data_IF_014884237590
#
_entry.id   IF_014884237590
#
_cell.length_a   1.000
_cell.length_b   1.000
_cell.length_c   1.000
_cell.angle_alpha   90.00
_cell.angle_beta   90.00
_cell.angle_gamma   90.00
#
_symmetry.space_group_name_H-M   'P 1'
#
loop_
_entity.id
_entity.type
_entity.pdbx_description
1 polymer ?
#
# COMPACT_ATOMS: atom_id res chain seq x y z
N UNK A 1 -21.84 -3.82 12.50
CA UNK A 1 -19.95 -4.17 12.66
C UNK A 1 -20.19 -4.69 13.99
N UNK A 2 -19.12 -5.68 14.20
CA UNK A 2 -19.07 -6.56 15.45
C UNK A 2 -17.90 -5.48 16.40
N UNK A 3 -18.58 -6.08 17.68
CA UNK A 3 -17.36 -5.66 18.57
C UNK A 3 -15.74 -4.92 18.65
N UNK A 4 -15.40 -5.73 18.20
CA UNK A 4 -13.74 -5.99 17.66
C UNK A 4 -13.50 -4.96 16.94
N UNK A 5 -14.54 -5.18 16.15
CA UNK A 5 -14.29 -4.22 14.39
C UNK A 5 -14.15 -2.79 14.61
N UNK A 6 -15.69 -2.63 15.29
CA UNK A 6 -15.71 -1.13 16.00
C UNK A 6 -14.54 -0.36 16.76
N UNK A 7 -14.29 -1.60 17.81
CA UNK A 7 -13.17 -0.73 18.63
C UNK A 7 -12.17 -0.30 17.94
N UNK A 8 -11.32 -1.22 16.89
CA UNK A 8 -9.98 -1.34 16.55
C UNK A 8 -10.46 -0.15 15.41
N UNK A 9 -11.53 0.02 14.93
CA UNK A 9 -11.51 0.96 13.65
C UNK A 9 -11.87 2.33 14.34
N UNK A 10 -12.55 2.81 15.16
CA UNK A 10 -12.43 3.61 16.08
C UNK A 10 -11.04 4.36 16.53
N UNK A 11 -10.05 3.61 16.85
CA UNK A 11 -8.94 3.65 17.15
C UNK A 11 -8.00 4.35 16.32
N UNK A 12 -8.38 3.48 14.81
CA UNK A 12 -7.45 3.94 13.91
C UNK A 12 -8.01 5.25 13.16
N UNK A 13 -9.36 5.09 12.64
CA UNK A 13 -9.95 6.25 12.02
C UNK A 13 -9.45 7.57 12.96
N UNK A 14 -9.68 7.75 14.57
CA UNK A 14 -9.25 8.96 15.22
C UNK A 14 -7.96 9.28 15.19
N UNK A 15 -7.01 8.62 15.28
CA UNK A 15 -5.79 8.25 15.04
C UNK A 15 -5.36 9.09 13.68
N UNK A 16 -5.98 8.84 13.04
CA UNK A 16 -6.23 9.35 11.39
C UNK A 16 -6.73 10.21 10.67
N UNK A 17 -7.62 10.69 11.79
CA UNK A 17 -8.55 11.51 11.41
C UNK A 17 -8.21 12.63 10.11
N UNK A 18 -7.13 13.65 10.75
CA UNK A 18 -6.27 14.23 9.99
C UNK A 18 -6.25 14.29 8.57
N UNK A 19 -5.85 13.21 8.01
CA UNK A 19 -5.46 12.23 7.02
C UNK A 19 -6.44 12.05 6.39
N UNK A 20 -8.40 12.02 6.97
CA UNK A 20 -8.87 11.24 6.23
C UNK A 20 -10.13 12.53 5.69
N UNK A 21 -11.08 11.70 4.67
CA UNK A 21 -11.89 12.88 3.79
C UNK A 21 -13.01 13.51 5.34
N UNK A 22 -13.52 12.61 6.04
CA UNK A 22 -14.48 12.47 7.44
C UNK A 22 -13.88 12.37 8.39
N UNK A 23 -14.69 12.66 9.69
CA UNK A 23 -14.60 12.45 11.04
C UNK A 23 -14.75 10.89 11.52
N UNK A 24 -14.06 10.68 12.58
CA UNK A 24 -14.61 8.99 12.88
C UNK A 24 -15.40 8.59 12.92
N UNK A 25 -16.93 9.44 13.31
CA UNK A 25 -18.29 9.18 13.75
C UNK A 25 -18.92 8.91 12.16
N UNK A 26 -18.54 9.78 11.44
CA UNK A 26 -19.40 10.01 9.82
C UNK A 26 -18.40 8.31 9.40
N UNK A 27 -17.28 8.36 9.21
CA UNK A 27 -16.50 6.84 8.90
C UNK A 27 -17.55 6.11 9.14
N UNK A 28 -17.08 5.27 10.14
CA UNK A 28 -17.69 4.74 10.69
C UNK A 28 -18.76 3.84 10.54
N UNK A 29 -19.96 5.46 10.60
CA UNK A 29 -21.57 5.19 9.75
C UNK A 29 -21.35 4.34 8.26
N UNK A 30 -20.24 4.86 7.95
CA UNK A 30 -20.14 4.62 6.46
C UNK A 30 -19.54 3.03 6.07
N UNK A 31 -19.13 3.16 7.35
CA UNK A 31 -18.11 1.12 6.77
C UNK A 31 -18.90 0.61 7.62
N UNK A 32 -20.26 0.94 8.45
CA UNK A 32 -21.61 0.13 8.36
C UNK A 32 -22.21 -0.48 6.94
N UNK A 33 -22.51 0.15 6.13
CA UNK A 33 -22.63 0.09 4.82
C UNK A 33 -22.11 -0.11 3.83
N UNK A 34 -20.60 -0.56 3.85
CA UNK A 34 -19.79 -0.76 3.70
C UNK A 34 -18.59 -1.76 4.13
N UNK A 35 -19.09 -2.93 4.16
CA UNK A 35 -18.37 -4.21 5.05
C UNK A 35 -17.33 -4.51 4.56
N UNK A 36 -17.00 -4.67 3.24
CA UNK A 36 -16.04 -4.95 2.50
C UNK A 36 -14.46 -4.14 2.37
N UNK A 37 -14.95 -3.23 2.68
CA UNK A 37 -13.75 -2.08 3.18
C UNK A 37 -12.94 -1.46 4.00
N UNK A 38 -13.34 -3.25 5.12
CA UNK A 38 -12.45 -3.01 6.32
C UNK A 38 -12.76 -4.82 7.06
N UNK A 39 -11.55 -4.97 7.80
CA UNK A 39 -11.24 -6.22 7.86
C UNK A 39 -10.16 -6.07 9.47
N UNK A 40 -11.13 -6.56 10.61
CA UNK A 40 -10.43 -6.73 11.96
C UNK A 40 -9.88 -8.13 12.47
N UNK A 41 -8.81 -8.77 12.24
CA UNK A 41 -8.36 -10.01 12.53
C UNK A 41 -8.06 -10.17 13.92
N UNK A 42 -7.65 -10.47 14.85
CA UNK A 42 -7.10 -11.24 15.79
C UNK A 42 -6.02 -12.66 15.35
N UNK A 43 -4.73 -12.32 15.44
CA UNK A 43 -3.78 -13.05 15.41
C UNK A 43 -2.65 -13.13 16.55
N UNK A 44 -3.15 -14.69 16.94
CA UNK A 44 -2.12 -14.24 18.65
C UNK A 44 -2.58 -13.50 19.53
N UNK A 45 -1.88 -12.75 19.95
CA UNK A 45 -1.84 -11.54 20.61
C UNK A 45 -2.09 -10.44 19.72
N UNK A 46 -1.77 -10.23 18.94
CA UNK A 46 -1.85 -8.91 18.23
C UNK A 46 -3.69 -8.59 17.44
N UNK A 47 -3.90 -7.33 17.41
CA UNK A 47 -5.04 -7.13 16.01
C UNK A 47 -4.56 -6.15 15.04
N UNK A 48 -4.96 -6.86 14.24
CA UNK A 48 -4.79 -6.04 12.35
C UNK A 48 -6.23 -5.89 12.12
N UNK A 49 -5.86 -4.44 12.18
CA UNK A 49 -7.24 -3.46 11.38
C UNK A 49 -7.12 -2.88 10.62
N UNK A 50 -7.53 -3.75 8.70
CA UNK A 50 -7.48 -2.71 7.51
C UNK A 50 -8.54 -2.38 7.58
N UNK A 51 -8.86 -1.12 6.70
CA UNK A 51 -9.20 -0.35 6.07
C UNK A 51 -9.30 0.06 4.83
N UNK A 52 -10.59 0.36 4.06
CA UNK A 52 -9.90 1.05 2.81
C UNK A 52 -11.00 2.38 2.29
N UNK A 53 -10.44 3.11 1.44
CA UNK A 53 -11.10 4.64 1.17
C UNK A 53 -10.42 4.69 -0.25
N UNK A 54 -11.22 4.91 -1.25
CA UNK A 54 -11.40 5.65 -2.64
C UNK A 54 -10.90 6.84 -1.72
N UNK A 55 -9.53 7.38 -2.97
CA UNK A 55 -8.90 8.86 -2.96
C UNK A 55 -8.95 9.57 -3.51
N UNK A 56 -9.46 9.01 -4.99
CA UNK A 56 -10.10 10.10 -5.90
C UNK A 56 -11.45 9.82 -6.56
N UNK A 57 -12.13 10.70 -7.24
CA UNK A 57 -13.01 10.67 -8.20
C UNK A 57 -13.07 10.63 -9.61
N UNK A 58 -13.82 9.90 -9.83
CA UNK A 58 -13.71 9.08 -11.09
C UNK A 58 -13.51 10.60 -12.51
N UNK A 59 -13.91 11.71 -11.80
CA UNK A 59 -13.22 12.88 -12.46
C UNK A 59 -11.22 13.07 -12.14
N UNK A 60 -11.12 12.61 -11.15
CA UNK A 60 -9.42 12.54 -10.97
C UNK A 60 -9.62 13.68 -9.89
N UNK A 61 -10.38 14.15 -9.18
CA UNK A 61 -10.21 14.77 -7.85
C UNK A 61 -10.10 14.69 -6.62
N UNK A 62 -9.46 14.53 -5.50
CA UNK A 62 -9.27 13.86 -4.38
C UNK A 62 -10.59 13.93 -3.68
N UNK A 63 -10.85 12.88 -3.09
CA UNK A 63 -12.03 12.97 -2.26
C UNK A 63 -12.23 13.96 -1.47
N UNK A 64 -12.89 14.20 -1.14
CA UNK A 64 -13.12 15.25 0.89
C UNK A 64 -13.97 14.99 1.49
N UNK A 65 -14.82 14.41 0.92
CA UNK A 65 -15.95 13.56 1.63
C UNK A 65 -16.22 11.94 0.75
N UNK A 66 -16.89 11.25 2.38
CA UNK A 66 -17.15 9.96 1.79
C UNK A 66 -18.75 9.64 0.96
N UNK A 67 -19.53 10.94 1.19
CA UNK A 67 -20.61 11.11 0.05
C UNK A 67 -20.80 11.03 -1.18
N UNK A 68 -19.03 11.63 -1.70
CA UNK A 68 -18.63 12.17 -3.11
C UNK A 68 -17.96 11.03 -3.73
N UNK A 69 -17.88 9.91 -2.81
CA UNK A 69 -17.26 8.40 -3.44
C UNK A 69 -18.85 7.87 -4.86
N UNK A 70 -18.13 8.16 -6.03
CA UNK A 70 -18.86 7.47 -7.21
C UNK A 70 -18.47 6.40 -7.58
N UNK A 71 -17.53 5.84 -8.10
CA UNK A 71 -16.66 4.69 -8.80
C UNK A 71 -15.38 4.93 -8.43
N UNK A 72 -14.70 3.65 -7.64
CA UNK A 72 -13.40 3.34 -6.88
C UNK A 72 -12.63 3.38 -8.43
N UNK A 73 -11.58 4.50 -8.77
CA UNK A 73 -10.56 4.40 -9.74
C UNK A 73 -9.34 4.05 -8.67
N UNK A 74 -8.72 4.36 -7.66
CA UNK A 74 -7.88 4.32 -7.06
C UNK A 74 -8.34 4.41 -5.67
N UNK A 75 -8.21 3.26 -5.30
CA UNK A 75 -8.11 3.53 -3.20
C UNK A 75 -7.22 3.10 -2.49
N UNK A 76 -7.17 3.98 -1.31
CA UNK A 76 -6.41 3.61 -0.43
C UNK A 76 -6.77 2.32 0.67
N UNK A 77 -5.62 1.18 1.02
CA UNK A 77 -5.63 0.04 1.88
C UNK A 77 -4.56 0.47 2.90
N UNK A 78 -5.20 0.54 4.03
CA UNK A 78 -4.41 1.03 5.29
C UNK A 78 -4.57 -0.10 6.26
N UNK A 79 -3.24 -1.09 6.82
CA UNK A 79 -3.32 -1.68 7.77
C UNK A 79 -2.95 -1.33 8.96
N UNK A 80 -3.22 -1.31 10.38
CA UNK A 80 -2.56 -0.86 11.55
C UNK A 80 -2.61 -2.05 12.38
N UNK A 81 -1.45 -2.36 13.29
CA UNK A 81 -1.71 -3.40 13.79
C UNK A 81 -1.06 -3.47 15.47
N UNK A 82 -1.63 -3.69 16.22
CA UNK A 82 -2.23 -3.34 17.58
C UNK A 82 -1.57 -4.36 18.83
N UNK A 83 -0.72 -3.86 19.58
CA UNK A 83 -0.72 -4.87 21.00
C UNK A 83 -1.65 -3.77 21.87
N UNK A 84 -3.20 -3.93 22.31
CA UNK A 84 -3.99 -3.37 22.84
C UNK A 84 -4.04 -2.51 22.61
N UNK A 85 -4.10 -1.19 22.90
CA UNK A 85 -4.11 0.61 22.68
C UNK A 85 -2.54 0.89 21.78
N UNK A 86 -1.56 0.15 21.60
CA UNK A 86 -0.23 0.78 20.94
C UNK A 86 -0.09 0.10 19.85
N UNK A 87 -0.34 1.00 18.15
CA UNK A 87 0.44 0.28 17.32
C UNK A 87 1.55 -0.22 17.38
N UNK A 88 1.89 -0.94 16.93
CA UNK A 88 3.12 -1.68 16.60
C UNK A 88 4.08 -1.45 15.40
N UNK A 89 3.10 -1.78 14.21
CA UNK A 89 3.22 -1.54 13.03
C UNK A 89 2.32 -1.86 11.91
N UNK A 90 2.64 -1.04 10.73
CA UNK A 90 1.69 -0.50 9.89
C UNK A 90 2.14 -1.28 8.15
N UNK A 91 0.99 -1.13 7.93
CA UNK A 91 0.98 -1.28 5.49
C UNK A 91 0.45 -0.11 5.55
N UNK A 92 0.43 0.35 4.10
CA UNK A 92 -0.59 1.60 3.59
C UNK A 92 -0.26 1.30 1.95
N UNK A 93 -1.19 1.12 1.06
CA UNK A 93 -0.89 0.72 -0.58
C UNK A 93 -1.90 1.50 -0.89
N UNK A 94 -1.72 1.78 -2.16
CA UNK A 94 -2.39 2.18 -2.99
C UNK A 94 -2.74 0.97 -4.52
N UNK A 95 -4.23 0.72 -4.53
CA UNK A 95 -4.85 -0.06 -5.13
C UNK A 95 -5.80 0.67 -6.53
N UNK A 96 -5.62 0.01 -7.67
CA UNK A 96 -6.45 0.44 -8.74
C UNK A 96 -6.43 -1.41 -9.57
N UNK A 97 -7.03 -1.43 -10.50
CA UNK A 97 -6.83 -2.64 -11.76
C UNK A 97 -6.05 -1.96 -12.74
N UNK A 98 -5.17 -3.03 -13.36
CA UNK A 98 -4.14 -2.50 -14.06
C UNK A 98 -4.09 -1.52 -14.83
N UNK A 99 -5.51 -1.77 -15.72
CA UNK A 99 -6.00 -0.99 -16.90
C UNK A 99 -5.82 0.66 -16.36
N UNK A 100 -6.65 0.55 -15.41
CA UNK A 100 -6.64 1.98 -14.77
C UNK A 100 -5.18 2.65 -14.17
N UNK A 101 -4.28 1.70 -13.66
CA UNK A 101 -2.87 2.16 -13.71
C UNK A 101 -1.65 2.74 -14.78
N UNK A 102 -2.64 1.91 -16.28
CA UNK A 102 -1.71 2.50 -17.63
C UNK A 102 -2.56 3.55 -18.45
N UNK A 103 -3.64 3.49 -18.04
CA UNK A 103 -4.42 4.33 -18.75
C UNK A 103 -4.58 5.57 -18.15
N UNK A 104 -4.99 5.74 -17.16
CA UNK A 104 -5.71 6.85 -16.19
C UNK A 104 -4.67 8.03 -15.61
N UNK A 105 -4.75 8.86 -16.82
CA UNK A 105 -3.89 10.34 -16.60
C UNK A 105 -3.64 10.77 -15.47
N UNK A 106 -5.54 10.61 -14.69
CA UNK A 106 -5.14 11.43 -13.33
C UNK A 106 -5.21 10.44 -12.00
N UNK A 107 -4.84 9.21 -12.39
CA UNK A 107 -4.54 7.89 -11.18
C UNK A 107 -2.63 8.25 -11.29
N UNK A 108 -2.18 8.69 -13.26
CA UNK A 108 -0.77 9.08 -12.60
C UNK A 108 -0.58 10.17 -12.30
N UNK A 109 -1.24 11.30 -12.28
CA UNK A 109 -1.42 12.48 -11.50
C UNK A 109 -0.84 12.21 -10.29
N UNK A 110 -2.13 11.67 -9.95
CA UNK A 110 -2.19 11.26 -7.87
C UNK A 110 -0.57 11.35 -7.54
N UNK A 111 -0.77 9.22 -8.44
CA UNK A 111 0.75 9.31 -7.77
C UNK A 111 1.73 9.95 -8.01
N UNK A 112 1.80 10.97 -9.32
CA UNK A 112 3.09 11.79 -9.04
C UNK A 112 2.95 13.09 -7.76
N UNK A 113 1.42 13.53 -7.38
CA UNK A 113 1.00 14.65 -6.52
C UNK A 113 1.63 13.69 -5.23
N UNK A 114 1.34 12.64 -4.69
CA UNK A 114 1.40 12.05 -3.53
C UNK A 114 2.63 12.06 -3.00
N UNK A 115 3.43 11.72 -3.94
CA UNK A 115 4.86 11.71 -3.39
C UNK A 115 5.67 11.09 -4.30
N UNK A 116 7.64 11.62 -4.16
CA UNK A 116 8.47 10.97 -4.98
C UNK A 116 8.33 9.58 -4.71
N UNK A 117 7.88 9.19 -3.66
CA UNK A 117 8.45 7.53 -3.62
C UNK A 117 6.85 6.86 -4.83
N UNK A 118 5.81 7.16 -4.38
CA UNK A 118 4.34 6.73 -5.08
C UNK A 118 4.90 6.85 -6.68
N UNK A 119 5.52 8.24 -7.27
CA UNK A 119 5.52 8.26 -8.46
C UNK A 119 6.55 7.16 -8.97
N UNK A 120 7.92 6.82 -8.21
CA UNK A 120 9.02 6.18 -8.61
C UNK A 120 9.00 4.63 -8.62
N UNK A 121 7.37 4.25 -7.72
CA UNK A 121 7.42 2.49 -7.38
C UNK A 121 6.27 2.44 -8.80
N UNK A 122 5.42 3.27 -8.91
CA UNK A 122 4.25 3.36 -10.38
C UNK A 122 5.36 3.29 -11.56
N UNK A 123 6.35 4.27 -11.31
CA UNK A 123 7.43 4.07 -12.79
C UNK A 123 8.56 2.72 -12.81
N UNK A 124 8.80 2.16 -11.70
CA UNK A 124 9.53 1.04 -11.30
C UNK A 124 8.66 -0.51 -12.25
N UNK A 125 6.98 -0.03 -11.82
CA UNK A 125 6.36 -1.20 -11.98
C UNK A 125 6.22 -1.08 -13.52
N UNK A 126 6.14 -0.18 -13.81
CA UNK A 126 5.20 0.10 -15.45
C UNK A 126 6.82 -0.50 -16.49
N UNK A 127 7.95 0.49 -16.39
CA UNK A 127 9.00 0.27 -16.64
C UNK A 127 9.87 -1.35 -16.63
N UNK A 128 9.36 -2.21 -15.80
CA UNK A 128 10.18 -3.35 -15.37
C UNK A 128 8.66 -4.60 -15.88
N UNK A 129 7.61 -4.37 -16.03
CA UNK A 129 7.35 -5.26 -16.53
C UNK A 129 5.99 -4.96 -18.13
N UNK A 130 6.02 -3.68 -18.38
CA UNK A 130 5.46 -3.31 -19.84
C UNK A 130 6.41 -2.01 -20.43
N UNK A 131 7.57 -2.62 -20.58
CA UNK A 131 8.87 -1.95 -21.03
C UNK A 131 8.26 -1.46 -22.80
N UNK A 132 7.68 -1.94 -22.99
CA UNK A 132 7.34 -1.96 -24.51
C UNK A 132 6.12 -0.55 -24.25
N UNK A 133 5.35 0.06 -23.25
CA UNK A 133 4.23 0.91 -23.23
C UNK A 133 5.14 2.68 -22.77
N UNK A 134 5.07 3.47 -23.60
CA UNK A 134 6.01 4.42 -23.14
C UNK A 134 5.22 5.25 -22.25
N UNK A 135 6.30 5.24 -21.08
CA UNK A 135 6.32 6.48 -19.83
C UNK A 135 6.33 7.75 -19.86
N UNK A 136 5.05 8.66 -19.51
CA UNK A 136 3.93 8.18 -18.22
C UNK A 136 3.17 7.29 -19.55
N UNK A 137 2.16 6.03 -18.70
CA UNK A 137 1.38 5.29 -20.22
C UNK A 137 0.05 6.36 -19.71
N UNK A 138 0.18 6.46 -21.34
CA UNK A 138 -1.32 6.91 -22.02
C UNK A 138 -1.97 5.98 -22.51
N UNK A 139 -3.82 6.48 -22.68
CA UNK A 139 -4.58 6.02 -23.81
C UNK A 139 -3.84 5.46 -24.97
N UNK A 140 -3.41 6.52 -25.85
CA UNK A 140 -2.80 6.05 -26.98
C UNK A 140 -1.65 5.38 -26.87
N UNK A 141 -1.23 5.29 -25.94
CA UNK A 141 0.71 4.31 -26.04
C UNK A 141 -0.14 2.64 -25.83
N UNK A 142 -1.40 3.08 -25.13
CA UNK A 142 -1.56 1.28 -24.44
C UNK A 142 -3.17 0.88 -25.42
N UNK A 143 -2.65 0.18 -26.81
CA UNK A 143 -4.00 -0.55 -27.39
C UNK A 143 -3.98 -1.86 -26.47
N UNK A 144 -3.50 -2.49 -25.36
CA UNK A 144 -3.61 -3.33 -24.90
C UNK A 144 -4.38 -3.02 -23.49
N UNK A 145 -5.75 -4.00 -22.99
CA UNK A 145 -6.40 -4.15 -22.30
C UNK A 145 -5.20 -5.23 -21.20
N UNK A 146 -4.81 -4.58 -19.98
CA UNK A 146 -4.23 -5.12 -19.59
C UNK A 146 -5.03 -5.81 -18.21
N UNK A 147 -5.32 -7.12 -17.87
CA UNK A 147 -5.76 -7.73 -17.38
C UNK A 147 -5.09 -7.56 -15.73
N UNK A 148 -5.25 -7.85 -14.82
CA UNK A 148 -5.04 -7.35 -13.42
C UNK A 148 -5.24 -6.57 -12.82
N UNK A 149 -4.43 -6.99 -11.58
CA UNK A 149 -4.79 -5.72 -10.57
C UNK A 149 -3.16 -5.16 -10.06
N UNK A 150 -3.14 -4.03 -9.56
CA UNK A 150 -1.78 -3.60 -8.64
C UNK A 150 -1.94 -2.91 -7.43
N UNK A 151 -0.68 -3.13 -6.74
CA UNK A 151 -0.75 -2.62 -5.37
C UNK A 151 0.42 -1.80 -5.28
N UNK A 152 0.93 -0.72 -4.86
CA UNK A 152 1.89 0.45 -4.74
C UNK A 152 1.62 0.58 -3.43
N UNK A 153 2.52 -0.46 -2.75
CA UNK A 153 2.84 -0.55 -0.96
C UNK A 153 3.43 0.80 -0.60
N UNK A 154 3.27 1.93 0.12
CA UNK A 154 3.65 2.99 -0.11
C UNK A 154 4.23 3.86 1.19
N UNK A 155 3.48 2.42 1.50
CA UNK A 155 4.50 2.82 3.49
C UNK A 155 4.75 0.93 4.03
N UNK A 156 5.36 0.45 4.59
CA UNK A 156 5.52 -0.63 5.55
C UNK A 156 6.86 -0.42 6.69
N UNK A 157 5.76 -0.57 8.03
CA UNK A 157 7.05 -0.28 9.03
C UNK A 157 6.49 -1.45 10.44
N UNK A 158 7.99 -1.97 10.97
CA UNK A 158 7.43 -2.42 12.04
C UNK A 158 8.46 -2.31 13.28
N UNK A 159 7.86 -1.95 14.72
CA UNK A 159 8.81 -1.49 15.27
C UNK A 159 9.82 -2.85 15.60
N UNK A 160 11.08 -2.22 16.00
CA UNK A 160 11.71 -2.94 16.17
C UNK A 160 12.10 -4.02 17.00
N UNK A 161 11.28 -3.72 18.45
CA UNK A 161 11.03 -5.17 19.20
C UNK A 161 10.41 -5.90 18.89
N UNK A 162 9.55 -5.94 17.90
CA UNK A 162 8.18 -6.58 17.48
C UNK A 162 8.50 -7.67 16.32
N UNK A 163 9.78 -7.15 15.52
CA UNK A 163 10.63 -7.60 14.41
C UNK A 163 10.72 -8.86 15.02
N UNK A 164 10.43 -9.82 13.36
CA UNK A 164 10.89 -11.54 13.44
C UNK A 164 9.74 -12.34 14.20
N UNK A 165 8.13 -11.85 13.92
CA UNK A 165 7.15 -12.13 14.90
C UNK A 165 5.72 -12.28 13.52
N UNK A 166 6.84 -12.69 12.13
CA UNK A 166 6.10 -12.29 11.25
C UNK A 166 4.97 -11.47 10.90
N UNK A 167 4.76 -10.43 11.67
CA UNK A 167 3.88 -9.05 11.94
C UNK A 167 4.24 -8.25 9.89
N UNK A 168 5.01 -8.25 9.41
CA UNK A 168 5.22 -8.10 8.36
C UNK A 168 4.40 -8.60 6.89
N UNK A 169 5.00 -10.17 6.72
CA UNK A 169 4.72 -10.84 6.49
C UNK A 169 3.22 -10.96 6.53
N UNK A 170 2.11 -11.34 7.67
CA UNK A 170 0.56 -10.94 7.59
C UNK A 170 0.45 -9.78 7.32
N UNK A 171 0.80 -8.84 6.99
CA UNK A 171 0.43 -7.41 6.70
C UNK A 171 0.29 -6.92 5.45
N UNK A 172 1.56 -8.01 4.96
CA UNK A 172 1.13 -7.89 3.14
C UNK A 172 0.77 -9.03 2.56
N UNK A 173 0.36 -9.88 2.82
CA UNK A 173 -0.69 -11.33 2.83
C UNK A 173 -2.34 -10.19 2.96
N UNK A 174 -2.36 -9.88 4.03
CA UNK A 174 -3.32 -9.04 4.29
C UNK A 174 -3.98 -8.00 3.43
N UNK A 175 -2.88 -7.05 2.77
CA UNK A 175 -3.76 -6.00 2.12
C UNK A 175 -3.56 -6.67 1.08
N UNK A 176 -3.19 -7.79 0.25
CA UNK A 176 -3.10 -8.53 -1.35
C UNK A 176 -4.26 -9.21 -1.25
N UNK A 177 -4.52 -9.52 -0.03
CA UNK A 177 -6.22 -10.08 -0.37
C UNK A 177 -7.13 -9.55 -0.21
N UNK A 178 -6.49 -8.46 0.71
CA UNK A 178 -7.64 -7.43 0.27
C UNK A 178 -7.97 -6.67 -0.94
N UNK A 179 -6.86 -6.30 -1.78
CA UNK A 179 -6.67 -5.72 -3.22
C UNK A 179 -7.24 -6.80 -4.49
N UNK A 180 -7.37 -8.04 -3.89
CA UNK A 180 -8.11 -8.93 -4.38
C UNK A 180 -9.43 -9.28 -4.02
N UNK A 181 -9.99 -8.57 -3.37
CA UNK A 181 -11.59 -9.19 -2.72
C UNK A 181 -12.60 -9.09 -4.16
N UNK A 182 -12.72 -8.41 -5.25
CA UNK A 182 -13.63 -8.43 -5.83
C UNK A 182 -12.95 -9.25 -6.98
N UNK A 183 -11.83 -9.76 -7.50
CA UNK A 183 -11.34 -9.93 -8.67
C UNK A 183 -10.87 -11.62 -8.27
N UNK A 184 -12.08 -12.32 -8.04
CA UNK A 184 -11.33 -13.89 -7.96
C UNK A 184 -12.17 -14.77 -9.33
N UNK A 185 -10.55 -15.00 -9.69
CA UNK A 185 -10.30 -15.92 -10.93
C UNK A 185 -9.62 -15.82 -11.96
N UNK A 186 -8.29 -16.48 -11.92
CA UNK A 186 -6.99 -16.29 -12.96
C UNK A 186 -6.63 -14.83 -12.95
N UNK A 187 -6.77 -13.84 -11.23
CA UNK A 187 -6.18 -12.44 -11.73
C UNK A 187 -5.09 -12.40 -11.05
N UNK A 188 -4.14 -11.99 -12.22
CA UNK A 188 -2.74 -11.18 -12.13
C UNK A 188 -2.47 -10.16 -10.99
N UNK A 189 -1.82 -9.90 -10.11
CA UNK A 189 -1.42 -9.04 -9.00
C UNK A 189 0.11 -8.70 -9.54
N UNK A 190 0.21 -7.34 -9.54
CA UNK A 190 1.66 -6.41 -9.53
C UNK A 190 1.51 -5.69 -8.44
N UNK A 191 2.64 -5.91 -8.10
CA UNK A 191 2.97 -4.85 -6.69
C UNK A 191 4.72 -4.79 -6.88
N UNK A 192 4.72 -3.21 -6.03
CA UNK A 192 5.83 -2.44 -5.93
C UNK A 192 5.40 -2.13 -4.43
N UNK A 193 6.93 -1.98 -4.24
CA UNK A 193 7.23 -1.21 -2.94
C UNK A 193 8.51 -1.00 -2.36
N UNK A 194 8.88 0.25 -1.67
CA UNK A 194 9.92 0.89 -1.36
C UNK A 194 10.80 0.20 -0.64
N UNK A 195 12.66 0.27 -0.77
CA UNK A 195 13.30 -0.36 0.20
C UNK A 195 13.31 0.41 1.17
N UNK A 196 13.54 1.50 0.84
CA UNK A 196 13.92 2.71 2.22
C UNK A 196 13.37 2.74 3.25
N UNK A 197 14.46 2.90 4.12
CA UNK A 197 14.47 3.00 5.94
C UNK A 197 12.44 3.60 6.07
N UNK A 198 11.72 3.12 6.18
CA UNK A 198 10.49 3.62 6.74
C UNK A 198 10.81 4.53 8.34
N UNK A 199 10.18 5.62 8.14
CA UNK A 199 10.71 6.86 9.51
C UNK A 199 8.66 6.42 10.08
N UNK A 200 9.12 5.63 11.51
CA UNK A 200 8.36 5.74 12.07
C UNK A 200 7.32 6.60 12.56
N UNK A 201 6.58 7.20 12.57
CA UNK A 201 5.33 8.16 12.66
C UNK A 201 4.20 7.72 13.98
N UNK A 202 4.84 6.36 14.23
CA UNK A 202 4.21 6.55 15.50
C UNK A 202 4.31 5.15 16.32
N UNK A 203 4.30 4.85 17.54
CA UNK A 203 4.76 3.33 18.09
C UNK A 203 6.38 3.56 18.49
N UNK A 204 6.49 2.58 19.50
CA UNK A 204 7.78 2.75 20.49
C UNK A 204 9.49 3.59 19.55
N UNK A 205 9.69 3.50 18.11
CA UNK A 205 10.35 3.73 17.86
C UNK A 205 10.69 5.27 17.10
N UNK A 206 9.38 5.66 17.16
CA UNK A 206 9.25 7.08 17.00
C UNK A 206 9.78 8.18 17.40
N UNK A 207 10.71 9.13 16.31
CA UNK A 207 11.37 10.06 17.33
C UNK A 207 10.95 11.19 17.58
N UNK A 208 11.54 12.44 17.70
CA UNK A 208 10.67 13.88 17.94
C UNK A 208 11.71 14.46 16.94
N UNK A 209 13.12 14.01 16.65
CA UNK A 209 13.79 14.73 15.59
C UNK A 209 13.67 14.65 14.28
N UNK A 210 13.05 15.35 13.09
CA UNK A 210 13.60 14.92 11.90
C UNK A 210 14.25 13.47 11.11
N UNK A 211 13.83 12.93 10.37
CA UNK A 211 15.17 12.24 9.50
C UNK A 211 15.97 12.57 8.57
N UNK A 212 17.20 12.45 8.69
CA UNK A 212 18.25 13.22 7.68
C UNK A 212 18.55 11.47 7.09
N UNK A 213 18.85 11.71 5.51
CA UNK A 213 18.89 10.27 4.92
C UNK A 213 20.65 10.50 5.12
N UNK A 214 21.29 9.42 5.53
CA UNK A 214 22.63 8.81 5.90
C UNK A 214 23.06 7.37 4.76
N UNK A 215 24.05 8.04 3.68
CA UNK A 215 24.51 6.56 3.05
C UNK A 215 24.58 5.55 3.96
N UNK A 216 25.96 5.88 4.62
CA UNK A 216 25.93 4.95 5.66
C UNK A 216 24.88 4.08 6.76
N UNK A 217 23.97 4.57 7.01
CA UNK A 217 23.12 4.13 7.96
C UNK A 217 21.89 3.29 7.01
N UNK A 218 21.88 4.09 6.20
CA UNK A 218 20.19 3.70 5.20
C UNK A 218 20.95 2.28 4.23
N UNK A 219 21.91 2.68 3.07
CA UNK A 219 22.51 1.35 2.73
C UNK A 219 22.01 0.01 3.15
N UNK A 220 22.91 0.02 4.47
CA UNK A 220 22.83 -1.56 4.65
C UNK A 220 21.32 -1.50 5.06
N UNK A 221 20.14 -0.96 5.88
CA UNK A 221 18.83 -1.19 5.93
C UNK A 221 18.37 -1.38 4.68
N UNK A 222 18.67 -0.90 3.60
CA UNK A 222 18.16 -1.12 2.20
C UNK A 222 18.34 -2.50 1.30
N UNK A 223 19.43 -3.34 1.65
CA UNK A 223 19.96 -4.73 1.84
C UNK A 223 19.28 -5.11 2.74
N UNK A 224 19.44 -5.12 4.04
CA UNK A 224 18.15 -5.96 4.62
C UNK A 224 17.35 -5.93 4.65
N UNK A 225 16.87 -5.15 3.73
CA UNK A 225 14.90 -4.76 3.70
C UNK A 225 15.11 -5.69 2.28
N UNK A 226 15.79 -5.65 1.28
CA UNK A 226 15.79 -6.55 0.60
C UNK A 226 15.48 -8.37 0.23
N UNK A 227 16.67 -8.32 1.34
CA UNK A 227 17.07 -9.70 1.60
C UNK A 227 15.20 -10.06 2.53
N UNK A 228 14.32 -9.72 3.22
CA UNK A 228 13.22 -9.58 3.47
C UNK A 228 11.96 -10.22 2.79
N UNK A 229 11.73 -8.82 1.60
CA UNK A 229 11.10 -9.01 0.81
C UNK A 229 11.21 -10.47 0.01
N UNK A 230 12.25 -10.47 -0.45
CA UNK A 230 13.11 -12.15 -1.57
C UNK A 230 12.27 -13.22 -0.78
N UNK A 231 12.01 -13.19 0.77
CA UNK A 231 11.46 -14.28 1.22
C UNK A 231 10.22 -14.38 0.85
N UNK A 232 9.57 -13.35 0.40
CA UNK A 232 8.00 -13.41 0.14
C UNK A 232 8.12 -13.24 -1.54
N UNK A 233 9.09 -13.64 -2.23
CA UNK A 233 8.95 -13.66 -3.60
C UNK A 233 8.84 -12.19 -4.32
N UNK A 234 9.25 -11.17 -3.49
CA UNK A 234 9.45 -9.79 -4.40
C UNK A 234 10.93 -10.25 -4.65
N UNK A 235 11.12 -9.43 -5.92
CA UNK A 235 12.22 -9.00 -7.27
C UNK A 235 13.12 -7.83 -6.46
N UNK A 236 14.44 -7.37 -5.73
CA UNK A 236 14.95 -6.35 -5.36
C UNK A 236 15.11 -5.98 -6.47
N UNK A 237 14.94 -4.44 -6.88
CA UNK A 237 15.47 -3.86 -7.91
C UNK A 237 16.22 -2.58 -7.55
N UNK A 238 17.19 -1.87 -8.13
CA UNK A 238 18.05 -0.54 -8.10
C UNK A 238 17.40 0.17 -9.22
N UNK A 239 17.15 1.45 -8.85
CA UNK A 239 17.32 2.59 -9.82
C UNK A 239 18.32 3.63 -9.66
N UNK A 240 19.34 2.67 -10.90
CA UNK A 240 21.00 3.66 -10.91
C UNK A 240 20.14 4.91 -11.59
N UNK A 241 20.93 6.09 -10.58
CA UNK A 241 20.77 7.26 -11.07
C UNK A 241 22.10 7.17 -11.98
N UNK A 242 22.96 7.58 -13.15
CA UNK A 242 24.05 8.12 -13.44
C UNK A 242 25.24 8.59 -12.21
N UNK A 243 26.12 8.63 -12.02
CA UNK A 243 27.30 9.00 -11.32
C UNK A 243 26.96 10.64 -10.77
N UNK A 244 25.99 11.24 -11.36
CA UNK A 244 25.24 12.73 -10.90
C UNK A 244 24.43 12.85 -10.57
N UNK A 245 24.75 12.93 -9.46
CA UNK A 245 23.78 13.29 -8.37
C UNK A 245 24.27 12.87 -6.91
N UNK A 246 23.74 13.14 -5.98
CA UNK A 246 24.38 13.19 -4.31
C UNK A 246 24.74 11.36 -3.57
N UNK A 247 24.34 10.40 -4.27
CA UNK A 247 25.27 9.09 -4.46
C UNK A 247 23.96 8.06 -3.61
N UNK A 248 22.70 9.23 -3.43
CA UNK A 248 21.33 8.42 -3.09
C UNK A 248 21.25 7.12 -4.10
N UNK A 249 21.18 5.86 -3.58
CA UNK A 249 20.66 4.70 -4.16
C UNK A 249 19.28 4.32 -3.72
N UNK A 250 17.91 4.22 -5.03
CA UNK A 250 17.30 4.48 -4.89
C UNK A 250 16.52 2.38 -4.78
N UNK A 251 16.20 2.10 -3.52
CA UNK A 251 15.74 0.64 -3.79
C UNK A 251 14.27 0.51 -4.11
N UNK A 252 13.70 -0.56 -4.62
CA UNK A 252 12.61 -1.03 -4.54
C UNK A 252 12.42 -2.79 -4.59
N UNK A 253 11.31 -2.99 -4.38
CA UNK A 253 11.02 -4.49 -4.90
C UNK A 253 9.58 -4.83 -5.76
N UNK A 254 10.11 -5.09 -6.67
CA UNK A 254 8.68 -6.07 -7.71
C UNK A 254 7.98 -7.12 -7.47
N UNK A 255 6.80 -7.18 -7.56
CA UNK A 255 6.58 -8.57 -7.34
C UNK A 255 5.22 -8.98 -8.48
N UNK A 256 5.25 -10.15 -9.48
CA UNK A 256 3.98 -10.41 -10.15
C UNK A 256 3.92 -12.10 -9.67
N UNK A 257 2.47 -11.68 -9.08
CA UNK A 257 1.65 -13.47 -8.82
C UNK A 257 0.80 -13.41 -10.30
N UNK A 258 0.56 -14.50 -10.52
CA UNK A 258 0.03 -14.84 -11.82
C UNK A 258 -1.29 -15.91 -11.22
N UNK A 259 -1.85 -15.63 -12.39
CA UNK A 259 -2.82 -17.02 -12.04
C UNK A 259 -3.82 -17.11 -10.68
N UNK A 260 -4.35 -16.21 -9.82
CA UNK A 260 -4.47 -16.28 -8.35
C UNK A 260 -5.92 -16.66 -8.44
N UNK A 261 -5.50 -18.18 -7.85
CA UNK A 261 -7.38 -18.62 -7.46
C UNK A 261 -7.21 -18.29 -5.76
N UNK A 262 -8.81 -18.33 -5.53
CA UNK A 262 -8.97 -18.33 -4.01
C UNK A 262 -8.95 -20.16 -3.61
N UNK A 263 -8.28 -20.34 -2.54
CA UNK A 263 -8.07 -21.31 -2.46
C UNK A 263 -9.53 -21.64 -1.54
N UNK A 264 -10.28 -22.50 -2.27
CA UNK A 264 -11.04 -22.87 -1.24
C UNK A 264 -10.90 -23.33 0.11
N UNK A 265 -11.63 -22.50 0.84
CA UNK A 265 -11.74 -22.75 2.75
C UNK A 265 -12.41 -24.12 2.19
N UNK A 266 -11.75 -25.44 2.46
CA UNK A 266 -12.22 -26.43 2.81
C UNK A 266 -12.80 -25.95 4.23
N UNK A 267 -14.27 -25.72 4.61
CA UNK A 267 -14.80 -25.39 5.69
C UNK A 267 -15.21 -26.72 6.65
#
# INVERSE_FOLDING_TARGET
MDRLSKTYLTKALTRLEKYLPDDTDTLLDWYEGHTDYYSVLPIGKYVYCLFALPVILSNGKEIKHVSEIDSNVLERITTLVYEGDTIIADISGLHASMDTLLTNEKVFNFCADESDWTYLEHYCLCGNYFPEIAYPPNKESSSLLVSGETLLITNAYVTTAYRRQSIFRNMVEMIKDHALRYSYENTDLYTAIALDPDIAQYGPDTKPEPYYYSLEVDEPQRIINASIVEKLSFTPIRLEADEIGDGTKLWFALQHEKEICKAEHLS
#
